data_IF_777085224462
#
_entry.id   IF_777085224462
#
_cell.length_a   1.000
_cell.length_b   1.000
_cell.length_c   1.000
_cell.angle_alpha   90.00
_cell.angle_beta   90.00
_cell.angle_gamma   90.00
#
_symmetry.space_group_name_H-M   'P 1'
#
loop_
_entity.id
_entity.type
_entity.pdbx_description
1 polymer ?
#
# COMPACT_ATOMS: atom_id res chain seq x y z
N UNK A 1 -10.66 19.10 -2.68
CA UNK A 1 -10.74 17.67 -2.37
C UNK A 1 -10.76 17.87 -0.84
N UNK A 2 -11.43 16.81 -0.33
CA UNK A 2 -11.44 16.76 0.86
C UNK A 2 -9.73 15.97 1.69
N UNK A 3 -8.88 16.29 1.95
CA UNK A 3 -8.04 15.82 2.62
C UNK A 3 -8.18 14.28 3.15
N UNK A 4 -7.15 13.57 2.87
CA UNK A 4 -7.11 12.25 3.18
C UNK A 4 -7.11 12.53 4.63
N UNK A 5 -6.07 13.15 5.61
CA UNK A 5 -5.75 13.53 6.57
C UNK A 5 -7.04 14.09 7.40
N UNK A 6 -8.63 14.81 6.69
CA UNK A 6 -9.44 15.14 6.91
C UNK A 6 -10.40 14.34 7.27
N UNK A 7 -10.13 13.03 6.43
CA UNK A 7 -10.95 11.70 6.57
C UNK A 7 -11.01 10.97 7.81
N UNK A 8 -9.54 10.81 7.91
CA UNK A 8 -8.72 9.92 9.05
C UNK A 8 -8.84 11.03 10.33
N UNK A 9 -8.90 12.10 10.39
CA UNK A 9 -9.16 13.29 11.68
C UNK A 9 -10.57 13.15 12.07
N UNK A 10 -11.71 12.37 10.69
CA UNK A 10 -13.16 12.62 11.37
C UNK A 10 -13.55 10.89 11.75
N UNK A 11 -13.20 10.21 11.05
CA UNK A 11 -13.50 8.59 11.26
C UNK A 11 -12.41 8.10 12.43
N UNK A 12 -11.56 8.68 13.14
CA UNK A 12 -10.60 8.19 14.05
C UNK A 12 -11.57 8.11 15.42
N UNK A 13 -11.62 6.74 16.27
CA UNK A 13 -11.98 6.93 17.68
C UNK A 13 -11.56 7.65 18.42
N UNK A 14 -11.57 8.68 18.59
CA UNK A 14 -11.29 9.78 19.46
C UNK A 14 -10.48 8.96 20.80
N UNK A 15 -10.65 7.63 21.48
CA UNK A 15 -9.87 6.82 22.44
C UNK A 15 -8.82 5.56 22.31
N UNK A 16 -8.87 5.74 20.50
CA UNK A 16 -7.81 4.90 20.27
C UNK A 16 -6.66 6.11 19.91
N UNK A 17 -5.86 5.79 20.46
CA UNK A 17 -4.65 7.08 20.02
C UNK A 17 -4.25 6.09 19.11
N UNK A 18 -4.26 6.51 17.70
CA UNK A 18 -3.69 6.09 16.59
C UNK A 18 -2.27 5.02 16.65
N UNK A 19 -2.74 3.59 16.21
CA UNK A 19 -1.82 2.81 16.32
C UNK A 19 -0.37 3.21 15.90
N UNK A 20 -0.19 3.90 14.89
CA UNK A 20 0.74 4.42 13.91
C UNK A 20 0.41 3.52 12.71
N UNK A 21 -0.59 2.11 12.17
CA UNK A 21 -0.93 1.55 11.34
C UNK A 21 -0.94 2.70 10.15
N UNK A 22 -1.83 3.54 10.47
CA UNK A 22 -2.04 4.85 9.87
C UNK A 22 -1.52 5.16 9.14
N UNK A 23 -0.01 5.73 9.22
CA UNK A 23 1.21 5.92 8.57
C UNK A 23 1.81 5.17 7.66
N UNK A 24 1.62 3.62 7.40
CA UNK A 24 1.74 2.52 6.66
C UNK A 24 1.15 3.05 5.45
N UNK A 25 -0.55 2.86 5.40
CA UNK A 25 -1.47 3.74 4.70
C UNK A 25 -1.17 4.21 3.76
N UNK A 26 -1.04 5.88 4.71
CA UNK A 26 -0.71 6.94 4.04
C UNK A 26 -0.08 6.71 3.38
N UNK A 27 1.64 6.47 3.43
CA UNK A 27 2.65 6.21 2.95
C UNK A 27 2.58 5.70 1.64
N UNK A 28 2.03 4.20 2.01
CA UNK A 28 1.27 3.32 0.80
C UNK A 28 0.88 4.07 -0.03
N UNK A 29 -0.28 4.53 0.42
CA UNK A 29 -0.81 5.27 -0.81
C UNK A 29 0.24 6.62 -1.48
N UNK A 30 1.04 7.44 -1.35
CA UNK A 30 1.69 8.25 -1.44
C UNK A 30 2.31 7.05 -2.56
N UNK A 31 3.33 6.50 -2.61
CA UNK A 31 4.06 5.34 -3.48
C UNK A 31 3.28 4.99 -4.63
N UNK A 32 1.77 4.67 -3.88
CA UNK A 32 1.13 3.85 -5.56
C UNK A 32 0.59 5.22 -6.34
N UNK A 33 0.30 6.15 -5.59
CA UNK A 33 -0.34 7.24 -6.48
C UNK A 33 1.05 8.00 -7.28
N UNK A 34 1.64 8.18 -6.77
CA UNK A 34 3.00 9.28 -6.92
C UNK A 34 4.38 8.90 -7.85
N UNK A 35 4.30 7.74 -7.11
CA UNK A 35 5.83 7.21 -7.29
C UNK A 35 5.29 5.78 -8.15
N UNK A 36 4.31 4.95 -8.54
CA UNK A 36 4.07 3.83 -9.60
C UNK A 36 3.22 4.28 -10.38
N UNK A 37 2.50 5.37 -10.17
CA UNK A 37 1.85 6.23 -11.27
C UNK A 37 -0.10 5.30 -11.42
N UNK A 38 -0.61 4.66 -10.23
CA UNK A 38 -1.58 3.96 -9.86
C UNK A 38 -2.60 4.52 -8.93
N UNK A 39 -3.82 5.33 -9.42
CA UNK A 39 -4.54 6.30 -9.35
C UNK A 39 -5.24 5.55 -8.12
N UNK A 40 -6.31 5.71 -6.83
CA UNK A 40 -6.47 5.51 -6.01
C UNK A 40 -8.13 4.72 -6.42
N UNK A 41 -8.48 3.62 -6.51
CA UNK A 41 -9.82 3.51 -6.76
C UNK A 41 -10.86 3.15 -5.35
N UNK A 42 -10.23 2.76 -4.64
CA UNK A 42 -10.62 2.30 -3.14
C UNK A 42 -9.90 2.24 -2.37
N UNK A 43 -10.40 2.98 -1.04
CA UNK A 43 -9.81 3.35 0.24
C UNK A 43 -9.88 2.36 1.44
N UNK A 44 -9.31 2.18 2.34
CA UNK A 44 -9.23 1.27 3.40
C UNK A 44 -10.89 1.34 4.33
N UNK A 45 -10.77 2.68 4.41
CA UNK A 45 -12.23 2.98 5.34
C UNK A 45 -13.53 2.73 3.80
N UNK A 46 -13.25 3.08 2.54
CA UNK A 46 -14.88 2.72 1.81
C UNK A 46 -15.06 1.15 1.35
N UNK A 47 -13.48 0.35 1.88
CA UNK A 47 -13.39 -1.18 1.94
C UNK A 47 -14.11 -1.70 2.78
N UNK A 48 -13.92 -0.77 4.11
CA UNK A 48 -14.62 -1.34 5.44
C UNK A 48 -15.62 -0.91 5.60
N UNK A 49 -16.44 -0.20 4.84
CA UNK A 49 -17.62 0.76 5.33
C UNK A 49 -18.77 -0.09 4.36
N UNK A 50 -18.33 -0.41 2.89
CA UNK A 50 -19.14 -0.94 1.87
C UNK A 50 -19.64 -2.54 1.92
N UNK A 51 -18.60 -3.50 3.14
CA UNK A 51 -19.25 -4.54 3.17
C UNK A 51 -19.46 -5.09 5.16
N UNK A 52 -20.86 -4.97 4.94
CA UNK A 52 -21.41 -5.70 6.53
C UNK A 52 -20.18 -6.13 7.47
N UNK A 53 -19.10 -5.44 7.91
CA UNK A 53 -18.59 -6.15 8.86
C UNK A 53 -16.75 -6.59 8.63
N UNK A 54 -16.80 -6.22 7.15
CA UNK A 54 -15.55 -6.75 6.82
C UNK A 54 -14.74 -6.13 7.41
N UNK A 55 -13.34 -6.91 8.07
CA UNK A 55 -11.96 -6.04 8.74
C UNK A 55 -11.36 -6.97 7.83
N UNK A 56 -11.11 -5.95 6.57
CA UNK A 56 -10.37 -5.94 5.56
C UNK A 56 -9.16 -5.68 5.69
N UNK A 57 -8.01 -6.14 5.06
CA UNK A 57 -6.57 -6.10 5.76
C UNK A 57 -6.08 -5.28 4.72
N UNK A 58 -6.66 -5.44 3.51
CA UNK A 58 -6.44 -4.26 1.85
C UNK A 58 -6.27 -2.84 2.75
N UNK A 59 -5.11 -1.90 2.20
CA UNK A 59 -4.72 -0.88 2.69
C UNK A 59 -6.04 0.03 1.76
N UNK A 60 -6.19 -0.39 0.91
CA UNK A 60 -6.09 0.57 -0.62
C UNK A 60 -6.52 -0.59 -2.03
N UNK A 61 -7.03 -0.25 -3.07
CA UNK A 61 -6.90 -0.88 -4.32
C UNK A 61 -7.05 0.59 -5.07
N UNK A 62 -5.75 -0.08 -6.22
CA UNK A 62 -5.31 1.14 -6.53
C UNK A 62 -5.12 0.38 -8.72
N UNK A 63 -5.53 1.16 -9.59
CA UNK A 63 -5.22 0.51 -10.96
C UNK A 63 -3.98 1.21 -11.38
N UNK A 64 -3.09 0.45 -11.62
CA UNK A 64 -1.77 0.67 -12.98
C UNK A 64 -2.29 0.08 -14.60
N UNK A 65 -1.79 1.61 -15.21
CA UNK A 65 -2.42 1.34 -16.28
C UNK A 65 -0.63 0.82 -17.15
N UNK A 66 -0.68 -0.35 -17.84
CA UNK A 66 0.21 -0.32 -18.07
C UNK A 66 0.16 -0.60 -19.74
N UNK A 67 1.35 0.55 -20.67
CA UNK A 67 1.74 0.36 -21.96
C UNK A 67 1.98 -0.81 -22.49
N UNK A 68 1.43 -1.34 -23.53
CA UNK A 68 1.83 -2.45 -24.07
C UNK A 68 2.07 -2.03 -25.58
N UNK A 69 3.45 -2.79 -25.80
CA UNK A 69 4.14 -2.35 -27.23
C UNK A 69 3.09 -2.35 -28.90
N UNK A 70 1.89 -3.23 -28.21
CA UNK A 70 0.55 -3.54 -29.28
C UNK A 70 -0.10 -2.51 -29.26
N UNK A 71 -0.44 -1.47 -28.27
CA UNK A 71 -1.41 -0.50 -28.14
C UNK A 71 -2.75 -0.90 -27.38
N UNK A 72 -2.30 -2.30 -27.11
CA UNK A 72 -3.93 -2.88 -26.38
C UNK A 72 -3.71 -2.53 -24.74
N UNK A 73 -4.61 -1.37 -24.17
CA UNK A 73 -4.63 -1.47 -22.82
C UNK A 73 -4.31 -2.85 -21.73
N UNK A 74 -3.92 -2.50 -21.05
CA UNK A 74 -3.33 -3.51 -20.17
C UNK A 74 -2.95 -3.22 -18.84
N UNK A 75 -3.76 -3.45 -17.93
CA UNK A 75 -4.10 -3.36 -16.00
C UNK A 75 -3.66 -4.17 -15.01
N UNK A 76 -2.76 -3.65 -14.19
CA UNK A 76 -2.98 -4.05 -12.70
C UNK A 76 -4.04 -3.67 -11.73
N UNK A 77 -4.60 -4.60 -11.20
CA UNK A 77 -5.07 -4.01 -10.30
C UNK A 77 -4.58 -4.52 -8.52
N UNK A 78 -4.25 -3.40 -8.17
CA UNK A 78 -3.14 -3.17 -7.39
C UNK A 78 -3.40 -3.24 -6.19
N UNK A 79 -3.76 -4.22 -5.41
CA UNK A 79 -4.05 -4.43 -3.92
C UNK A 79 -2.70 -3.89 -2.66
N UNK A 80 -3.22 -3.27 -1.30
CA UNK A 80 -2.04 -2.47 -1.28
C UNK A 80 -1.90 -2.95 0.27
N UNK A 81 -0.96 -3.35 0.52
CA UNK A 81 -0.72 -3.65 2.02
C UNK A 81 0.65 -3.10 2.75
N UNK A 82 0.76 -2.15 4.28
CA UNK A 82 1.85 -1.56 5.12
C UNK A 82 1.69 -2.65 5.58
N UNK A 83 3.02 -2.75 6.64
CA UNK A 83 3.99 -3.25 7.65
C UNK A 83 5.10 -1.86 8.16
N UNK A 84 5.03 -1.58 9.42
CA UNK A 84 5.82 -0.48 9.88
C UNK A 84 6.02 -1.38 11.16
N UNK A 85 7.47 -2.30 11.49
CA UNK A 85 8.13 -3.45 12.39
C UNK A 85 9.32 -3.00 12.45
N UNK A 86 9.82 -2.75 13.40
CA UNK A 86 11.56 -3.02 13.64
C UNK A 86 12.30 -3.98 12.74
N UNK A 87 11.45 -5.36 13.28
CA UNK A 87 12.40 -6.28 11.81
C UNK A 87 11.67 -6.53 11.05
N UNK A 88 12.79 -6.80 9.70
CA UNK A 88 12.71 -6.32 8.52
C UNK A 88 11.81 -7.90 7.77
N UNK A 89 12.10 -8.86 8.74
CA UNK A 89 11.64 -9.97 8.55
C UNK A 89 10.24 -10.65 9.00
N UNK A 90 9.42 -9.94 10.01
CA UNK A 90 8.81 -9.77 10.87
C UNK A 90 7.79 -9.06 10.24
N UNK A 91 8.00 -7.69 9.35
CA UNK A 91 7.59 -6.62 8.28
C UNK A 91 6.44 -7.40 7.64
N UNK A 92 7.85 -8.05 6.77
CA UNK A 92 7.70 -9.25 5.34
C UNK A 92 6.73 -10.33 5.68
N UNK A 93 6.51 -10.89 6.79
CA UNK A 93 5.73 -11.81 7.33
C UNK A 93 4.24 -11.11 7.77
N UNK A 94 4.54 -9.95 8.17
CA UNK A 94 3.76 -9.56 8.54
C UNK A 94 2.69 -9.01 7.27
N UNK A 95 3.41 -8.10 6.14
CA UNK A 95 2.24 -8.09 4.94
C UNK A 95 2.23 -9.30 4.17
N UNK A 96 2.61 -10.38 4.07
CA UNK A 96 2.29 -11.56 3.31
C UNK A 96 0.68 -12.10 3.67
N UNK A 97 1.02 -12.20 5.43
CA UNK A 97 -0.24 -12.49 6.20
C UNK A 97 -1.25 -11.75 5.32
N UNK A 98 -1.30 -10.64 5.66
CA UNK A 98 -2.40 -9.81 4.86
C UNK A 98 -2.94 -10.16 3.60
N UNK A 99 -1.83 -10.43 2.29
CA UNK A 99 -1.92 -11.20 1.40
C UNK A 99 -2.65 -11.73 1.39
N UNK A 100 -2.59 -13.21 2.03
CA UNK A 100 -3.33 -14.44 2.10
C UNK A 100 -4.74 -13.75 2.46
N UNK A 101 -4.96 -13.29 3.30
CA UNK A 101 -6.11 -12.82 3.55
C UNK A 101 -7.13 -12.06 2.42
N UNK A 102 -6.29 -10.80 1.76
CA UNK A 102 -6.99 -10.22 0.54
C UNK A 102 -7.03 -11.25 -0.32
N UNK A 103 -6.29 -12.67 -0.67
CA UNK A 103 -6.78 -13.53 -1.93
C UNK A 103 -7.61 -13.92 -1.57
N UNK A 104 -7.94 -14.70 -0.12
CA UNK A 104 -9.28 -15.26 0.23
C UNK A 104 -10.62 -14.57 -0.12
N UNK A 105 -10.62 -12.98 -0.16
CA UNK A 105 -11.93 -12.05 -0.20
C UNK A 105 -11.60 -11.24 -1.18
N UNK A 106 -10.16 -11.49 -2.08
CA UNK A 106 -10.63 -11.03 -3.68
C UNK A 106 -11.78 -10.87 -4.30
N UNK A 107 -12.54 -11.71 -4.19
CA UNK A 107 -13.99 -12.01 -4.94
C UNK A 107 -14.59 -11.00 -4.72
N UNK A 108 -14.63 -11.17 -3.24
CA UNK A 108 -15.81 -10.11 -2.21
C UNK A 108 -15.49 -8.64 -2.29
N UNK A 109 -13.90 -7.93 -2.55
CA UNK A 109 -13.01 -6.76 -2.39
C UNK A 109 -13.41 -6.20 -4.02
N UNK A 110 -13.50 -7.43 -5.42
CA UNK A 110 -13.98 -7.08 -6.77
C UNK A 110 -15.32 -6.29 -6.66
N UNK A 111 -16.12 -7.00 -5.98
CA UNK A 111 -17.80 -6.76 -6.20
C UNK A 111 -18.06 -5.89 -5.18
N UNK A 112 -17.22 -5.53 -4.31
CA UNK A 112 -17.60 -4.10 -3.86
C UNK A 112 -16.87 -3.02 -4.69
N UNK A 113 -15.82 -2.88 -5.59
CA UNK A 113 -15.63 -1.97 -6.48
C UNK A 113 -16.16 -1.82 -7.28
N UNK A 114 -17.05 -2.68 -8.07
CA UNK A 114 -18.00 -2.99 -8.93
C UNK A 114 -19.20 -2.33 -8.12
N UNK A 115 -19.72 -2.12 -7.27
CA UNK A 115 -21.10 -1.68 -6.54
C UNK A 115 -20.34 -0.44 -6.03
N UNK A 116 -19.51 -0.26 -5.21
CA UNK A 116 -19.08 1.18 -5.03
C UNK A 116 -19.01 2.39 -6.23
N UNK A 117 -19.75 3.09 -5.88
CA UNK A 117 -20.26 4.37 -6.61
C UNK A 117 -18.79 4.91 -6.74
N UNK A 118 -18.19 5.03 -7.93
CA UNK A 118 -17.24 5.56 -8.65
C UNK A 118 -17.67 6.98 -8.58
N UNK A 119 -18.38 7.45 -8.86
CA UNK A 119 -18.84 8.95 -9.48
C UNK A 119 -18.42 10.16 -8.66
N UNK A 120 -17.49 9.84 -7.61
CA UNK A 120 -17.55 11.10 -6.90
C UNK A 120 -16.21 11.55 -6.44
N UNK A 121 -15.36 10.98 -7.05
CA UNK A 121 -13.60 11.13 -6.85
C UNK A 121 -12.75 11.27 -8.62
N UNK A 122 -13.47 10.41 -9.92
CA UNK A 122 -12.73 10.68 -10.73
C UNK A 122 -13.44 11.39 -12.00
N UNK A 123 -12.76 11.67 -13.22
CA UNK A 123 -13.64 12.34 -14.43
C UNK A 123 -14.30 11.34 -14.93
N UNK A 124 -15.47 11.56 -16.22
CA UNK A 124 -16.47 10.48 -16.69
C UNK A 124 -15.93 9.18 -17.31
N UNK A 125 -14.38 9.76 -17.96
CA UNK A 125 -13.40 8.66 -18.70
C UNK A 125 -13.00 7.85 -18.01
N UNK A 126 -12.44 8.15 -17.34
CA UNK A 126 -11.73 7.15 -15.94
C UNK A 126 -12.77 6.49 -15.40
N UNK A 127 -13.96 6.42 -15.22
CA UNK A 127 -15.45 6.41 -14.08
C UNK A 127 -15.47 5.56 -14.80
N UNK A 128 -15.49 5.52 -16.47
CA UNK A 128 -16.11 4.47 -17.96
C UNK A 128 -15.04 3.39 -17.84
N UNK A 129 -13.71 3.89 -18.10
CA UNK A 129 -12.55 2.67 -17.79
C UNK A 129 -12.55 1.75 -17.24
N UNK A 130 -12.31 2.37 -15.53
CA UNK A 130 -13.11 1.23 -14.44
C UNK A 130 -14.06 0.52 -14.72
N UNK A 131 -15.24 1.02 -15.09
CA UNK A 131 -16.45 0.76 -15.70
C UNK A 131 -16.28 -0.79 -16.04
N UNK A 132 -15.94 -0.69 -17.58
CA UNK A 132 -15.56 -1.46 -18.23
C UNK A 132 -14.58 -2.97 -18.11
N UNK A 133 -13.47 -2.31 -16.77
CA UNK A 133 -12.75 -3.31 -16.29
C UNK A 133 -13.41 -4.27 -15.11
N UNK A 134 -14.24 -3.33 -14.44
CA UNK A 134 -15.09 -4.35 -13.42
C UNK A 134 -16.51 -4.70 -14.08
N UNK A 135 -17.31 -4.39 -14.62
CA UNK A 135 -18.11 -4.86 -14.79
C UNK A 135 -18.10 -4.76 -16.48
N UNK A 136 -17.64 -6.01 -17.05
CA UNK A 136 -17.56 -5.86 -18.91
C UNK A 136 -18.73 -6.33 -19.41
N UNK A 137 -19.36 -5.13 -20.11
CA UNK A 137 -20.60 -5.40 -21.05
C UNK A 137 -20.21 -6.72 -21.70
N UNK A 138 -21.22 -7.51 -22.15
CA UNK A 138 -21.12 -8.86 -22.79
C UNK A 138 -20.36 -8.52 -24.06
N UNK A 139 -19.15 -9.45 -23.88
CA UNK A 139 -18.26 -9.67 -24.80
C UNK A 139 -16.71 -8.68 -24.88
N UNK A 140 -16.96 -7.74 -24.15
CA UNK A 140 -15.71 -7.16 -24.07
C UNK A 140 -15.49 -7.05 -22.47
N UNK A 141 -13.84 -8.34 -22.35
CA UNK A 141 -13.52 -8.61 -20.75
C UNK A 141 -12.37 -7.46 -20.80
N UNK A 142 -11.97 -6.22 -21.01
CA UNK A 142 -10.20 -5.61 -21.03
C UNK A 142 -9.67 -6.60 -19.44
N UNK A 143 -8.43 -7.13 -20.30
CA UNK A 143 -7.69 -7.96 -19.34
C UNK A 143 -7.13 -6.83 -18.55
N UNK A 144 -6.94 -7.88 -16.60
CA UNK A 144 -6.35 -7.18 -15.92
C UNK A 144 -5.57 -8.21 -15.14
N UNK A 145 -4.56 -8.26 -14.71
CA UNK A 145 -3.90 -9.34 -13.32
C UNK A 145 -4.00 -8.71 -12.07
N UNK A 146 -3.82 -9.10 -11.09
CA UNK A 146 -3.77 -8.92 -9.44
C UNK A 146 -2.33 -8.44 -9.19
N UNK A 147 -1.78 -7.77 -8.41
CA UNK A 147 -0.93 -7.19 -8.53
C UNK A 147 -1.02 -7.11 -6.80
N UNK A 148 0.46 -6.92 -5.43
CA UNK A 148 0.57 -6.47 -4.66
C UNK A 148 1.28 -5.06 -4.82
N UNK A 149 0.66 -4.13 -3.80
CA UNK A 149 1.46 -2.88 -3.40
C UNK A 149 2.34 -2.95 -2.57
N UNK A 150 3.58 -3.06 -1.81
CA UNK A 150 3.66 -3.68 -0.24
C UNK A 150 4.56 -2.29 0.15
N UNK A 151 4.02 -1.68 1.48
CA UNK A 151 5.15 -0.73 1.98
C UNK A 151 5.33 -1.32 3.23
N UNK A 152 6.87 -1.48 3.22
CA UNK A 152 7.83 -2.20 4.24
C UNK A 152 8.57 -0.94 4.92
N UNK A 153 8.44 -0.66 6.16
CA UNK A 153 9.14 0.08 6.99
C UNK A 153 9.85 -0.79 8.24
N UNK A 154 11.46 -0.36 8.55
CA UNK A 154 11.83 -1.06 9.32
C UNK A 154 13.01 -0.61 9.97
N UNK A 155 14.05 -1.31 10.96
CA UNK A 155 14.92 -1.02 11.96
C UNK A 155 15.74 -0.55 11.09
N UNK A 156 16.19 0.48 10.49
CA UNK A 156 18.07 0.66 9.91
C UNK A 156 19.19 -0.08 10.62
N UNK A 157 19.41 -0.09 11.98
CA UNK A 157 20.35 0.29 13.03
C UNK A 157 21.41 0.84 12.71
N UNK A 158 21.35 1.99 11.81
CA UNK A 158 22.44 3.03 11.91
C UNK A 158 22.14 4.01 13.07
N UNK A 159 23.30 4.59 13.67
CA UNK A 159 22.78 5.74 14.84
C UNK A 159 23.68 6.73 13.69
N UNK A 160 22.63 7.70 13.35
CA UNK A 160 23.43 8.63 12.61
C UNK A 160 24.59 9.78 12.86
N UNK A 161 24.15 9.92 14.39
CA UNK A 161 25.21 10.49 15.49
C UNK A 161 26.73 10.40 15.28
N UNK A 162 27.00 9.01 14.59
CA UNK A 162 28.83 8.43 14.63
C UNK A 162 28.63 8.30 13.41
N UNK A 163 28.51 9.49 12.70
CA UNK A 163 28.85 9.87 11.07
C UNK A 163 28.95 11.04 10.61
N UNK A 164 29.73 11.39 9.30
CA UNK A 164 29.48 12.98 8.60
C UNK A 164 28.18 12.36 7.60
N UNK A 165 27.64 13.70 7.51
CA UNK A 165 26.55 13.44 6.59
C UNK A 165 26.65 12.93 5.63
N UNK A 166 28.03 12.49 4.64
CA UNK A 166 28.35 12.30 3.66
C UNK A 166 28.82 10.59 3.77
N UNK A 167 29.32 10.29 5.02
CA UNK A 167 29.55 9.05 5.31
C UNK A 167 28.62 8.16 5.58
N UNK A 168 27.46 8.58 6.80
CA UNK A 168 25.92 8.27 6.97
C UNK A 168 25.32 7.73 5.45
N UNK A 169 25.36 8.57 4.45
CA UNK A 169 24.73 8.47 3.27
C UNK A 169 25.37 7.37 2.37
N UNK A 170 26.99 7.01 2.68
CA UNK A 170 27.67 5.82 1.98
C UNK A 170 27.09 4.32 3.11
N UNK A 171 27.48 4.83 4.34
CA UNK A 171 26.59 3.40 5.12
C UNK A 171 25.18 3.16 5.09
N UNK A 172 23.99 4.16 4.54
CA UNK A 172 22.76 3.94 4.85
C UNK A 172 22.69 3.22 3.48
N UNK A 173 22.96 3.65 2.09
CA UNK A 173 23.17 2.99 1.21
C UNK A 173 23.07 1.59 1.02
N UNK A 174 24.47 1.50 1.35
CA UNK A 174 25.07 0.01 1.91
C UNK A 174 24.15 -1.00 2.62
N UNK A 175 24.28 -0.33 3.78
CA UNK A 175 23.52 -1.58 4.41
C UNK A 175 21.52 -1.57 3.90
N UNK A 176 20.95 -0.54 3.60
CA UNK A 176 19.92 -0.93 2.55
C UNK A 176 20.36 -1.89 1.84
N UNK A 177 20.59 -1.95 0.47
CA UNK A 177 21.62 -2.91 -0.18
C UNK A 177 21.82 -4.10 0.22
N UNK A 178 22.73 -4.35 1.21
CA UNK A 178 22.91 -5.66 1.75
C UNK A 178 21.17 -5.97 2.54
N UNK A 179 20.25 -5.17 3.14
CA UNK A 179 19.24 -5.92 3.73
C UNK A 179 18.23 -6.33 2.56
N UNK A 180 18.35 -5.41 1.64
CA UNK A 180 17.04 -5.83 0.32
C UNK A 180 17.69 -6.87 -0.39
N UNK A 181 18.87 -7.24 -0.16
CA UNK A 181 19.29 -8.91 -0.99
C UNK A 181 19.33 -9.68 -0.05
N UNK A 182 19.91 -9.71 1.42
CA UNK A 182 19.30 -10.50 2.36
C UNK A 182 18.13 -11.01 2.33
N UNK A 183 17.11 -10.29 1.86
CA UNK A 183 15.85 -10.59 2.43
C UNK A 183 14.89 -10.96 1.06
N UNK A 184 15.46 -10.61 -0.07
CA UNK A 184 14.87 -10.80 -1.71
C UNK A 184 15.13 -12.13 -1.59
N UNK A 185 15.11 -13.21 -1.45
CA UNK A 185 15.27 -14.59 -1.56
C UNK A 185 14.08 -14.97 -0.24
N UNK A 186 13.99 -14.11 0.76
CA UNK A 186 12.65 -15.14 1.54
C UNK A 186 11.67 -14.18 1.61
N UNK A 187 11.46 -13.19 0.67
CA UNK A 187 10.50 -12.86 -0.31
C UNK A 187 9.94 -13.88 -1.59
N UNK A 188 11.24 -14.28 -2.44
CA UNK A 188 10.72 -14.93 -3.19
C UNK A 188 10.19 -16.09 -2.52
N UNK A 189 10.86 -17.02 -1.47
CA UNK A 189 10.22 -18.48 -1.10
C UNK A 189 9.03 -18.42 -0.60
N UNK A 190 8.61 -16.87 0.30
CA UNK A 190 7.04 -17.12 0.16
C UNK A 190 5.87 -17.20 -0.49
N UNK A 191 6.54 -16.00 -1.71
CA UNK A 191 5.83 -15.66 -3.04
C UNK A 191 5.38 -17.34 -3.89
N UNK A 192 6.62 -17.99 -3.81
CA UNK A 192 6.99 -19.26 -4.37
C UNK A 192 5.56 -20.48 -3.19
N UNK A 193 5.96 -20.17 -2.56
CA UNK A 193 5.00 -21.14 -0.89
C UNK A 193 3.86 -20.77 -1.17
N UNK A 194 3.20 -19.42 -1.05
CA UNK A 194 1.68 -19.27 -0.89
C UNK A 194 1.17 -19.43 -2.74
N UNK A 195 2.06 -20.18 -3.61
CA UNK A 195 1.37 -20.04 -4.63
C UNK A 195 1.11 -19.00 -5.78
N UNK A 196 2.00 -17.44 -5.24
CA UNK A 196 1.61 -16.26 -5.86
C UNK A 196 2.61 -16.02 -6.62
N UNK A 197 3.23 -16.64 -7.60
CA UNK A 197 4.07 -16.36 -8.73
C UNK A 197 3.11 -16.21 -10.08
N UNK A 198 2.27 -15.54 -9.76
CA UNK A 198 1.34 -15.32 -11.41
C UNK A 198 0.82 -13.96 -11.40
N UNK A 199 1.15 -13.33 -9.79
CA UNK A 199 1.13 -11.94 -9.65
C UNK A 199 2.28 -10.85 -9.85
N UNK A 200 2.24 -10.21 -9.81
CA UNK A 200 3.19 -8.83 -9.50
C UNK A 200 3.14 -7.81 -8.37
N UNK A 201 4.22 -7.58 -7.81
CA UNK A 201 4.73 -7.00 -6.66
C UNK A 201 5.21 -5.90 -6.98
N UNK A 202 5.11 -5.04 -5.89
CA UNK A 202 5.72 -3.32 -5.52
C UNK A 202 5.94 -3.03 -4.92
N UNK A 203 7.38 -3.69 -4.20
CA UNK A 203 7.57 -3.30 -2.99
C UNK A 203 8.39 -1.86 -2.70
N UNK A 204 7.76 -1.17 -2.34
CA UNK A 204 8.68 0.62 -0.76
C UNK A 204 9.02 0.38 -0.07
N UNK A 205 10.05 -0.11 0.49
CA UNK A 205 11.31 -0.13 1.81
C UNK A 205 11.55 0.81 2.05
N UNK A 206 11.14 1.54 3.42
CA UNK A 206 11.84 2.73 4.01
C UNK A 206 12.72 1.99 5.16
N UNK A 207 13.92 2.85 5.15
CA UNK A 207 14.20 2.38 6.93
C UNK A 207 14.39 3.38 7.49
N UNK A 208 14.09 3.51 9.06
CA UNK A 208 13.66 4.24 10.17
C UNK A 208 14.67 3.56 11.03
N UNK A 209 14.85 4.77 12.23
CA UNK A 209 15.55 4.55 13.28
C UNK A 209 15.44 3.58 14.05
N UNK A 210 13.95 4.15 14.56
CA UNK A 210 12.74 3.25 15.52
C UNK A 210 11.73 3.44 14.97
N UNK A 211 11.40 2.27 14.10
CA UNK A 211 9.96 2.12 13.36
C UNK A 211 8.57 2.30 14.38
N UNK A 212 8.90 1.44 15.50
CA UNK A 212 7.59 1.05 16.49
C UNK A 212 7.97 2.86 17.18
N UNK A 213 8.84 3.17 17.27
CA UNK A 213 8.56 4.63 17.98
C UNK A 213 8.49 5.60 17.08
N UNK A 214 8.62 5.95 15.59
CA UNK A 214 8.83 6.87 15.09
C UNK A 214 7.56 6.90 14.07
N UNK A 215 6.51 5.74 14.00
CA UNK A 215 5.91 5.68 13.36
C UNK A 215 4.69 6.26 14.25
N UNK A 216 4.33 6.12 15.20
CA UNK A 216 3.83 6.95 16.12
C UNK A 216 4.15 8.28 16.82
N UNK A 217 4.94 8.49 16.83
CA UNK A 217 5.34 10.05 16.62
C UNK A 217 5.03 10.87 15.59
N UNK A 218 5.31 10.69 14.34
CA UNK A 218 5.07 11.19 13.09
C UNK A 218 3.73 11.07 12.85
N UNK A 219 2.83 10.31 13.50
CA UNK A 219 1.24 10.12 13.40
C UNK A 219 0.69 11.19 14.38
N UNK A 220 1.45 11.07 15.46
CA UNK A 220 0.75 12.39 16.53
C UNK A 220 1.18 13.49 16.02
N UNK A 221 2.53 14.16 15.52
CA UNK A 221 2.75 15.67 14.82
C UNK A 221 1.63 15.54 13.62
N UNK A 222 1.49 14.82 13.25
CA UNK A 222 0.32 14.73 11.52
C UNK A 222 -0.82 15.44 12.18
N UNK A 223 -1.51 14.60 12.94
CA UNK A 223 -2.77 14.73 13.79
C UNK A 223 -2.97 15.89 14.52
N UNK A 224 -1.83 15.95 15.43
CA UNK A 224 -1.93 17.48 16.41
C UNK A 224 -1.55 18.69 15.73
N UNK A 225 -1.64 19.32 14.25
CA UNK A 225 -0.89 19.79 13.35
C UNK A 225 0.44 20.59 13.87
N UNK A 226 1.72 19.89 12.94
CA UNK A 226 2.59 19.58 13.52
C UNK A 226 3.35 21.42 13.91
N UNK A 227 2.92 21.55 15.07
CA UNK A 227 3.79 22.94 15.11
C UNK A 227 4.95 23.18 14.79
N UNK A 228 5.31 23.92 13.91
CA UNK A 228 6.69 24.44 12.98
C UNK A 228 7.88 24.39 14.27
N UNK A 229 8.82 23.88 13.79
CA UNK A 229 9.85 23.87 15.11
C UNK A 229 10.65 25.38 15.24
#
# INVERSE_FOLDING_TARGET
GMDALDIMKRNGNPGQKGTGNDLGEILLYVFLEQVLGAPKIMSKVELQTGAKQYGSKCDGIHLLSLEQEFGMPYYHMVFGTSSIVGDMKKAVDTAFDAIVEIEKQSTQERTLAENTVFSKSFDKDTVQKIKDLLIPSKGQSIPYDTAYGVFLAYNLGLNPANYSAVDFRRALTQKMDTDIRNHAAYIASKINALGLGNHSFYFYILPLNDADAEKTQIMDRVMNGGGRP
#
